data_IF_061612137674
#
_entry.id   IF_061612137674
#
_cell.length_a   1.000
_cell.length_b   1.000
_cell.length_c   1.000
_cell.angle_alpha   90.00
_cell.angle_beta   90.00
_cell.angle_gamma   90.00
#
_symmetry.space_group_name_H-M   'P 1'
#
loop_
_entity.id
_entity.type
_entity.pdbx_description
1 polymer ?
#
# COMPACT_ATOMS: atom_id res chain seq x y z
N UNK A 1 -36.46 -12.11 2.93
CA UNK A 1 -35.00 -11.02 2.90
C UNK A 1 -34.13 -11.58 4.19
N UNK A 2 -33.33 -11.91 3.92
CA UNK A 2 -31.87 -12.30 5.20
C UNK A 2 -31.72 -10.91 5.89
N UNK A 3 -32.36 -11.38 7.48
CA UNK A 3 -31.50 -10.26 8.31
C UNK A 3 -30.32 -10.10 8.39
N UNK A 4 -29.59 -8.85 8.15
CA UNK A 4 -28.62 -8.83 8.03
C UNK A 4 -28.13 -7.71 9.48
N UNK A 5 -27.65 -8.60 10.54
CA UNK A 5 -27.15 -8.02 11.78
C UNK A 5 -26.01 -7.25 11.83
N UNK A 6 -25.81 -5.88 12.14
CA UNK A 6 -24.81 -4.71 12.49
C UNK A 6 -24.23 -5.59 13.63
N UNK A 7 -23.05 -5.90 13.27
CA UNK A 7 -22.34 -5.92 14.92
C UNK A 7 -20.79 -5.18 14.74
N UNK A 8 -21.00 -4.70 16.28
CA UNK A 8 -19.92 -3.83 17.10
C UNK A 8 -18.53 -4.58 16.61
N UNK A 9 -17.41 -3.90 15.79
CA UNK A 9 -16.14 -4.53 16.00
C UNK A 9 -15.36 -5.35 17.08
N UNK A 10 -15.86 -5.64 18.49
CA UNK A 10 -15.61 -6.12 19.51
C UNK A 10 -15.87 -7.70 18.70
N UNK A 11 -16.63 -7.90 18.07
CA UNK A 11 -17.54 -9.53 17.89
C UNK A 11 -16.22 -10.06 17.04
N UNK A 12 -15.85 -9.43 16.27
CA UNK A 12 -14.73 -9.23 14.96
C UNK A 12 -13.22 -9.62 15.89
N UNK A 13 -12.87 -8.73 16.66
CA UNK A 13 -11.94 -8.48 17.50
C UNK A 13 -11.66 -10.18 18.59
N UNK A 14 -13.03 -10.28 18.98
CA UNK A 14 -12.97 -11.60 19.91
C UNK A 14 -13.00 -12.58 19.06
N UNK A 15 -13.47 -12.72 18.00
CA UNK A 15 -12.93 -14.19 16.99
C UNK A 15 -11.99 -14.44 16.61
N UNK A 16 -11.06 -13.06 15.87
CA UNK A 16 -9.83 -13.18 15.89
C UNK A 16 -9.09 -13.63 16.93
N UNK A 17 -8.73 -13.42 17.98
CA UNK A 17 -8.47 -13.63 19.21
C UNK A 17 -8.69 -14.87 19.52
N UNK A 18 -9.85 -15.64 19.48
CA UNK A 18 -10.42 -17.30 19.59
C UNK A 18 -9.83 -18.11 18.78
N UNK A 19 -9.23 -17.36 16.71
CA UNK A 19 -8.80 -18.22 16.00
C UNK A 19 -10.28 -19.00 15.58
N UNK A 20 -11.46 -18.31 16.09
CA UNK A 20 -12.74 -18.58 15.34
C UNK A 20 -13.73 -17.64 15.39
N UNK A 21 -14.77 -17.87 14.54
CA UNK A 21 -16.11 -17.42 15.18
C UNK A 21 -16.45 -17.27 16.47
N UNK A 22 -16.78 -16.28 17.50
CA UNK A 22 -17.49 -16.57 18.83
C UNK A 22 -18.78 -16.76 18.16
N UNK A 23 -19.33 -17.18 19.37
CA UNK A 23 -21.10 -17.09 19.25
C UNK A 23 -21.55 -15.92 19.69
N UNK A 24 -22.51 -15.05 18.76
CA UNK A 24 -23.06 -13.57 18.61
C UNK A 24 -24.01 -13.74 20.27
N UNK A 25 -23.31 -12.89 20.98
CA UNK A 25 -23.84 -11.75 22.33
C UNK A 25 -24.68 -10.56 21.98
N UNK A 26 -25.16 -10.32 23.11
CA UNK A 26 -26.39 -8.82 22.71
C UNK A 26 -24.95 -7.79 22.58
N UNK A 27 -23.80 -7.71 23.61
CA UNK A 27 -22.39 -6.93 23.28
C UNK A 27 -22.23 -6.83 22.40
N UNK A 28 -22.17 -8.28 21.08
CA UNK A 28 -21.98 -7.84 20.36
C UNK A 28 -22.65 -6.85 18.81
N UNK A 29 -23.80 -6.68 19.26
CA UNK A 29 -24.74 -6.00 18.15
C UNK A 29 -24.43 -4.63 18.83
N UNK A 30 -24.38 -3.48 17.39
CA UNK A 30 -24.36 -1.75 17.27
C UNK A 30 -25.73 -1.89 18.20
N UNK A 31 -25.79 -1.28 19.54
CA UNK A 31 -26.78 -0.86 20.01
C UNK A 31 -27.51 0.75 19.49
N UNK A 32 -28.77 0.43 18.77
CA UNK A 32 -28.90 1.65 18.41
C UNK A 32 -29.63 3.03 19.26
N UNK A 33 -28.45 4.22 19.75
CA UNK A 33 -28.52 5.23 20.58
C UNK A 33 -30.10 5.60 20.39
N UNK A 34 -31.21 5.38 19.47
CA UNK A 34 -32.21 6.40 19.07
C UNK A 34 -33.44 5.87 19.69
N UNK A 35 -33.27 4.96 21.67
CA UNK A 35 -34.22 3.93 21.51
C UNK A 35 -33.62 4.41 23.25
N UNK A 36 -33.96 5.83 23.70
CA UNK A 36 -33.41 6.24 24.81
C UNK A 36 -33.07 7.55 24.92
N UNK A 37 -33.90 8.90 24.70
CA UNK A 37 -33.92 10.06 25.14
C UNK A 37 -33.50 10.41 27.09
N UNK A 38 -32.35 10.23 26.86
CA UNK A 38 -32.49 11.43 28.13
C UNK A 38 -31.77 12.53 27.57
N UNK A 39 -32.49 13.44 28.16
CA UNK A 39 -32.45 14.77 28.25
C UNK A 39 -31.47 14.97 29.10
N UNK A 40 -30.02 15.71 28.39
CA UNK A 40 -29.10 16.07 29.19
C UNK A 40 -28.86 17.72 28.53
N UNK A 41 -29.49 18.98 28.66
CA UNK A 41 -28.95 20.39 28.07
C UNK A 41 -27.47 20.26 28.07
N UNK A 42 -26.25 20.92 27.59
CA UNK A 42 -25.48 21.31 27.56
C UNK A 42 -25.19 22.32 26.75
N UNK A 43 -24.68 23.52 26.92
CA UNK A 43 -25.01 24.87 26.01
C UNK A 43 -23.87 24.73 25.02
N UNK A 44 -23.73 25.73 23.79
CA UNK A 44 -22.74 25.75 22.50
C UNK A 44 -23.16 25.01 21.18
N UNK A 45 -24.06 25.15 20.62
CA UNK A 45 -23.54 24.79 18.87
C UNK A 45 -22.66 25.00 18.39
N UNK A 46 -21.70 24.30 18.24
CA UNK A 46 -20.49 24.81 17.79
C UNK A 46 -20.78 23.92 16.02
N UNK A 47 -20.84 24.59 14.93
CA UNK A 47 -21.61 24.03 13.57
C UNK A 47 -21.15 22.32 13.47
N UNK A 48 -22.20 21.91 13.82
CA UNK A 48 -21.51 20.42 13.28
C UNK A 48 -21.15 20.89 11.64
N UNK A 49 -19.96 20.35 11.64
CA UNK A 49 -19.28 20.55 10.29
C UNK A 49 -20.02 19.48 9.40
N UNK A 50 -20.28 19.82 8.32
CA UNK A 50 -21.14 19.13 7.02
C UNK A 50 -19.98 17.61 7.11
N UNK A 51 -19.47 17.53 7.02
CA UNK A 51 -17.80 16.49 7.01
C UNK A 51 -17.64 15.80 7.92
N UNK A 52 -18.44 14.23 8.61
CA UNK A 52 -18.28 13.48 9.43
C UNK A 52 -16.56 13.26 9.46
N UNK A 53 -16.31 13.10 10.58
CA UNK A 53 -14.99 13.13 11.03
C UNK A 53 -14.10 11.62 10.78
N UNK A 54 -15.15 10.84 10.44
CA UNK A 54 -15.17 8.99 9.94
C UNK A 54 -15.23 8.81 8.79
N UNK A 55 -13.63 8.27 8.02
CA UNK A 55 -13.80 8.26 6.61
C UNK A 55 -14.80 7.17 6.15
N UNK A 56 -16.16 6.80 6.70
CA UNK A 56 -16.54 5.44 6.24
C UNK A 56 -18.01 6.19 6.10
N UNK A 57 -18.16 7.36 6.77
CA UNK A 57 -19.13 8.14 6.33
C UNK A 57 -18.64 9.34 5.57
N UNK A 58 -17.77 9.02 4.17
CA UNK A 58 -17.56 10.04 3.71
C UNK A 58 -16.98 9.84 2.04
N UNK A 59 -17.68 10.16 1.01
CA UNK A 59 -17.43 9.61 -0.21
C UNK A 59 -16.43 10.33 -0.63
N UNK A 60 -15.03 9.32 -1.03
CA UNK A 60 -13.68 9.78 -1.28
C UNK A 60 -13.52 9.09 -2.63
N UNK A 61 -13.66 10.73 -3.10
CA UNK A 61 -12.82 9.77 -4.95
C UNK A 61 -11.83 9.70 -5.31
N UNK A 62 -11.20 9.62 -6.32
CA UNK A 62 -9.84 9.32 -7.25
C UNK A 62 -9.69 10.66 -7.32
N UNK A 63 -10.62 11.41 -7.59
CA UNK A 63 -10.21 12.75 -8.27
C UNK A 63 -10.17 13.87 -6.90
N UNK A 64 -8.55 13.57 -6.56
CA UNK A 64 -8.52 14.16 -5.05
C UNK A 64 -8.23 15.61 -5.67
N UNK A 65 -9.05 16.64 -5.39
CA UNK A 65 -8.47 18.12 -5.64
C UNK A 65 -7.40 19.03 -4.71
N UNK A 66 -7.47 18.04 -3.71
CA UNK A 66 -6.54 18.73 -2.67
C UNK A 66 -5.34 18.20 -2.17
N UNK A 67 -4.87 17.99 -3.71
CA UNK A 67 -3.83 16.83 -4.04
C UNK A 67 -2.68 17.95 -3.54
N UNK A 68 -2.09 18.81 -3.37
CA UNK A 68 -1.11 20.06 -2.91
C UNK A 68 -0.80 19.68 -1.20
N UNK A 69 -2.05 19.64 -0.43
CA UNK A 69 -2.38 19.79 0.56
C UNK A 69 -1.81 18.47 1.06
N UNK A 70 -2.43 17.62 0.31
CA UNK A 70 -2.84 16.00 1.23
C UNK A 70 -1.55 15.38 0.89
N UNK A 71 -0.98 15.46 -0.32
CA UNK A 71 0.22 14.96 -0.44
C UNK A 71 1.46 16.02 0.46
N UNK A 72 1.39 16.96 1.39
CA UNK A 72 2.69 17.57 2.16
C UNK A 72 2.11 16.49 3.52
N UNK A 73 1.07 16.49 4.01
CA UNK A 73 0.89 15.98 4.91
C UNK A 73 0.69 14.32 4.87
N UNK A 74 0.71 13.95 4.19
CA UNK A 74 1.06 12.25 3.96
C UNK A 74 3.04 12.50 3.85
N UNK A 75 3.76 13.19 3.57
CA UNK A 75 5.24 13.16 3.70
C UNK A 75 5.16 13.44 5.00
N UNK A 76 4.40 14.09 6.13
CA UNK A 76 4.99 13.94 7.45
C UNK A 76 4.27 12.82 7.94
N UNK A 77 3.17 12.34 7.66
CA UNK A 77 2.47 11.45 8.47
C UNK A 77 3.41 10.19 8.19
N UNK A 78 4.26 9.81 6.58
CA UNK A 78 4.98 8.74 6.56
C UNK A 78 6.42 8.96 7.55
N UNK A 79 7.37 10.22 7.38
CA UNK A 79 8.29 10.55 8.32
C UNK A 79 7.96 10.40 10.14
N UNK A 80 6.77 10.64 10.37
CA UNK A 80 6.52 10.23 11.55
C UNK A 80 6.70 8.44 12.05
N UNK A 81 5.84 8.17 11.02
CA UNK A 81 5.81 6.88 10.83
C UNK A 81 7.16 6.09 11.26
N UNK A 82 8.17 6.66 10.24
CA UNK A 82 9.29 6.47 9.94
C UNK A 82 10.18 6.67 11.67
N UNK A 83 9.95 7.64 12.23
CA UNK A 83 10.78 7.57 14.07
C UNK A 83 9.50 7.08 14.62
N UNK A 84 8.64 6.07 14.41
CA UNK A 84 8.11 5.80 15.40
C UNK A 84 6.48 6.59 15.93
N UNK A 85 6.56 7.67 15.76
CA UNK A 85 5.19 8.63 16.10
C UNK A 85 4.36 8.00 15.66
N UNK A 86 3.54 7.08 16.06
CA UNK A 86 2.29 6.06 15.00
C UNK A 86 0.78 7.31 15.27
N UNK A 87 0.60 7.92 17.15
CA UNK A 87 -0.14 8.80 16.89
C UNK A 87 -0.35 10.47 16.05
N UNK A 88 0.63 10.98 16.51
CA UNK A 88 0.59 12.10 15.57
C UNK A 88 1.05 11.57 14.09
N UNK A 89 1.32 10.53 13.42
CA UNK A 89 1.69 10.16 12.02
C UNK A 89 -0.38 9.80 11.75
N UNK A 90 -0.74 9.13 12.74
CA UNK A 90 -2.32 8.97 12.65
C UNK A 90 -3.22 10.09 12.31
N UNK A 91 -2.69 11.38 12.82
CA UNK A 91 -3.63 12.68 12.78
C UNK A 91 -3.37 13.13 11.79
N UNK A 92 -2.04 13.73 10.79
CA UNK A 92 -2.04 13.99 9.63
C UNK A 92 -2.64 12.98 8.58
N UNK A 93 -2.50 11.94 8.85
CA UNK A 93 -3.22 10.28 7.51
C UNK A 93 -4.92 11.23 7.79
N UNK A 94 -5.42 11.39 8.93
CA UNK A 94 -6.93 11.48 9.32
C UNK A 94 -7.23 13.26 8.80
N UNK A 95 -6.35 13.94 8.72
CA UNK A 95 -6.24 15.50 8.47
C UNK A 95 -6.36 15.11 6.66
N UNK A 96 -5.69 14.60 5.91
CA UNK A 96 -4.98 14.32 4.18
C UNK A 96 -6.45 13.60 4.13
N UNK A 97 -7.26 12.87 4.91
CA UNK A 97 -8.08 11.73 4.33
C UNK A 97 -9.40 12.38 4.55
N UNK A 98 -9.74 13.55 5.15
CA UNK A 98 -10.67 15.00 5.55
C UNK A 98 -10.85 15.26 4.11
N UNK A 99 -9.25 15.82 3.63
CA UNK A 99 -8.70 17.19 2.29
C UNK A 99 -9.20 16.24 1.46
N UNK A 100 -9.43 14.76 1.29
CA UNK A 100 -9.30 14.13 0.10
C UNK A 100 -10.70 13.69 -0.53
N UNK A 101 -11.50 14.16 0.70
CA UNK A 101 -12.96 13.82 0.87
C UNK A 101 -13.91 15.16 0.09
N UNK A 102 -12.98 16.18 0.11
CA UNK A 102 -13.87 17.76 -0.33
C UNK A 102 -13.88 17.97 -1.88
N UNK A 103 -14.85 17.97 -2.09
CA UNK A 103 -15.54 18.53 -3.36
C UNK A 103 -14.34 18.87 -4.38
N UNK A 104 -13.98 20.65 -3.26
CA UNK A 104 -12.79 21.23 -3.86
C UNK A 104 -12.41 21.64 -2.72
N UNK A 105 -10.65 22.20 -3.59
CA UNK A 105 -9.55 22.33 -2.28
C UNK A 105 -10.01 23.33 -1.89
N UNK A 106 -9.51 23.66 -0.45
CA UNK A 106 -10.13 25.08 0.31
C UNK A 106 -8.75 25.70 -0.43
N UNK A 107 -9.83 27.03 -0.54
CA UNK A 107 -9.33 28.33 -1.30
C UNK A 107 -8.75 29.43 0.06
N UNK A 108 -9.19 29.57 1.20
CA UNK A 108 -9.29 30.32 2.31
C UNK A 108 -8.63 29.45 3.73
N UNK A 109 -8.01 29.94 4.58
CA UNK A 109 -7.86 29.29 5.69
C UNK A 109 -8.88 28.74 6.17
N UNK A 110 -10.01 29.83 6.55
CA UNK A 110 -11.29 29.80 7.44
C UNK A 110 -11.94 28.49 7.01
N UNK A 111 -12.01 28.32 5.55
CA UNK A 111 -12.89 26.92 5.09
C UNK A 111 -12.12 25.57 5.66
N UNK A 112 -10.99 25.84 6.11
CA UNK A 112 -10.59 24.59 7.34
C UNK A 112 -11.09 24.67 8.74
N UNK A 113 -11.71 25.77 9.10
CA UNK A 113 -11.54 26.02 10.68
C UNK A 113 -12.75 24.60 11.12
N UNK A 114 -14.07 24.98 10.28
CA UNK A 114 -14.76 24.00 10.71
C UNK A 114 -14.79 22.25 10.41
N UNK A 115 -13.62 22.16 9.62
CA UNK A 115 -12.97 20.45 9.05
C UNK A 115 -12.60 19.15 10.39
N UNK A 116 -12.99 18.48 10.48
CA UNK A 116 -12.90 17.32 11.48
C UNK A 116 -11.24 17.29 10.99
N UNK A 117 -10.53 16.50 12.26
CA UNK A 117 -9.54 16.12 11.99
C UNK A 117 -7.85 17.28 11.92
N UNK A 118 -8.45 18.58 11.38
CA UNK A 118 -7.33 19.40 11.24
C UNK A 118 -6.74 20.47 12.37
N UNK A 119 -5.73 19.85 13.35
CA UNK A 119 -5.28 20.84 14.37
C UNK A 119 -4.58 21.68 13.70
N UNK A 120 -3.99 22.37 14.57
CA UNK A 120 -2.77 23.81 14.48
C UNK A 120 -2.07 23.28 13.57
N UNK A 121 -1.47 22.09 13.88
CA UNK A 121 -0.20 22.46 12.96
C UNK A 121 -0.95 22.02 11.37
N UNK A 122 -1.90 20.70 11.11
CA UNK A 122 -2.30 20.63 9.46
C UNK A 122 -2.65 22.17 8.91
N UNK A 123 -3.17 22.72 9.81
CA UNK A 123 -3.42 24.25 9.42
C UNK A 123 -2.83 25.16 9.28
N UNK A 124 -1.80 25.30 9.55
CA UNK A 124 -0.16 25.91 9.51
C UNK A 124 0.30 25.55 8.53
N UNK A 125 0.13 23.98 7.87
CA UNK A 125 0.98 23.55 6.63
C UNK A 125 0.19 24.03 5.81
N UNK A 126 -1.40 23.91 5.91
CA UNK A 126 -2.46 24.19 4.50
C UNK A 126 -1.86 25.70 4.11
N UNK A 127 -1.81 26.75 5.07
CA UNK A 127 -1.54 28.37 5.22
C UNK A 127 -0.37 28.32 4.83
N UNK A 128 0.78 27.82 4.99
CA UNK A 128 1.91 28.24 3.88
C UNK A 128 1.98 27.73 2.57
N UNK A 129 1.40 26.46 2.33
CA UNK A 129 1.22 25.89 1.26
C UNK A 129 0.27 27.25 0.32
N UNK A 130 -1.15 27.27 0.73
CA UNK A 130 -1.69 28.76 0.83
C UNK A 130 -0.92 29.73 -0.15
N UNK A 131 0.02 30.47 0.75
CA UNK A 131 0.77 31.42 0.33
C UNK A 131 1.81 31.33 -0.47
N UNK A 132 2.65 30.41 0.02
CA UNK A 132 3.67 30.23 -0.56
C UNK A 132 4.18 29.33 -1.69
N UNK A 133 2.95 28.02 -2.03
CA UNK A 133 3.17 27.44 -2.80
C UNK A 133 3.58 25.80 -2.48
N UNK A 134 4.05 25.79 -1.40
CA UNK A 134 4.98 24.98 -0.67
C UNK A 134 5.09 24.88 0.94
N UNK A 135 5.80 24.21 1.37
CA UNK A 135 6.18 23.96 2.91
C UNK A 135 7.41 23.56 3.09
N UNK A 136 8.09 24.45 3.56
CA UNK A 136 8.97 24.58 4.30
C UNK A 136 9.82 23.49 5.04
N UNK A 137 9.30 23.35 5.96
CA UNK A 137 8.67 21.71 6.78
C UNK A 137 8.88 20.70 5.88
N UNK A 138 8.25 20.52 4.69
CA UNK A 138 8.08 19.75 3.94
C UNK A 138 8.97 19.55 3.53
N UNK A 139 9.99 20.00 2.91
CA UNK A 139 10.95 20.44 2.31
C UNK A 139 12.27 20.07 2.52
N UNK A 140 12.26 20.05 4.20
CA UNK A 140 13.22 19.88 5.00
C UNK A 140 13.12 18.16 4.95
N UNK A 141 11.97 17.72 5.45
CA UNK A 141 12.06 16.33 5.66
C UNK A 141 12.06 15.83 3.73
N UNK A 142 11.78 16.46 3.10
CA UNK A 142 12.01 15.40 1.73
C UNK A 142 14.03 15.54 0.91
N UNK A 143 14.25 16.88 2.20
CA UNK A 143 15.77 16.66 1.95
C UNK A 143 16.82 15.60 2.78
N UNK A 144 15.98 15.75 3.82
CA UNK A 144 16.95 14.78 5.46
C UNK A 144 16.98 13.91 4.64
N UNK A 145 18.23 13.11 5.40
CA UNK A 145 19.30 11.88 4.54
C UNK A 145 18.59 10.97 5.39
N UNK A 146 17.81 10.96 6.68
CA UNK A 146 17.39 9.64 7.21
C UNK A 146 15.96 9.25 6.75
N UNK A 147 15.12 10.19 6.11
CA UNK A 147 13.89 10.24 5.23
C UNK A 147 14.49 9.41 4.10
N UNK A 148 15.36 9.91 3.16
CA UNK A 148 15.38 9.26 2.15
C UNK A 148 15.78 7.85 2.01
N UNK A 149 16.97 7.58 3.08
CA UNK A 149 17.03 6.59 3.37
C UNK A 149 16.34 5.48 3.75
N UNK A 150 15.20 5.94 4.65
CA UNK A 150 14.18 5.03 5.25
C UNK A 150 13.40 4.56 4.08
N UNK A 151 13.01 5.54 3.01
CA UNK A 151 12.44 4.97 2.30
C UNK A 151 12.91 4.81 1.05
N UNK A 152 14.11 4.66 0.97
CA UNK A 152 15.04 3.95 -0.16
C UNK A 152 14.82 2.32 0.22
N UNK A 153 15.07 2.10 1.62
CA UNK A 153 15.17 0.69 2.63
C UNK A 153 13.85 0.16 1.94
N UNK A 154 12.87 0.50 2.81
CA UNK A 154 11.63 0.31 3.04
C UNK A 154 11.04 -0.17 1.32
N UNK A 155 11.42 0.95 0.51
CA UNK A 155 10.85 0.26 -0.99
C UNK A 155 11.13 -1.32 -1.53
N UNK A 156 12.15 -1.94 -0.61
CA UNK A 156 12.51 -3.37 -1.16
C UNK A 156 11.35 -4.36 -0.29
N UNK A 157 10.89 -5.26 -1.03
CA UNK A 157 9.34 -6.29 -0.66
C UNK A 157 10.41 -6.65 0.44
N UNK A 158 10.33 -7.30 1.70
CA UNK A 158 10.57 -7.77 3.19
C UNK A 158 11.25 -6.80 4.08
N UNK A 159 11.60 -5.48 3.20
CA UNK A 159 12.31 -4.43 3.92
C UNK A 159 11.08 -3.70 4.90
N UNK A 160 10.68 -3.73 5.99
CA UNK A 160 9.87 -2.87 7.12
C UNK A 160 10.66 -1.95 8.00
N UNK A 161 9.92 -0.77 8.35
CA UNK A 161 10.48 0.43 8.87
C UNK A 161 11.11 -0.34 10.36
N UNK A 162 11.72 -0.82 10.65
CA UNK A 162 12.80 -1.82 11.38
C UNK A 162 13.88 -2.14 11.13
N UNK A 163 13.81 -2.62 10.27
CA UNK A 163 15.07 -3.73 9.38
C UNK A 163 15.76 -1.96 9.00
N UNK A 164 14.98 -1.47 8.17
CA UNK A 164 15.68 -0.21 7.43
C UNK A 164 16.29 0.97 8.75
N UNK A 165 15.70 0.65 9.38
CA UNK A 165 16.34 1.59 11.12
C UNK A 165 17.56 1.00 11.14
N UNK A 166 17.83 -0.12 11.75
CA UNK A 166 18.94 -1.04 11.39
C UNK A 166 19.86 -0.52 10.76
N UNK A 167 19.91 -0.61 9.62
CA UNK A 167 20.61 -0.53 8.61
C UNK A 167 21.13 0.90 8.30
N UNK A 168 20.18 1.76 8.25
CA UNK A 168 20.68 3.40 9.05
C UNK A 168 21.35 3.67 9.90
N UNK A 169 21.29 3.15 11.32
CA UNK A 169 21.86 2.72 12.22
C UNK A 169 23.50 2.57 12.25
N UNK A 170 23.20 1.54 11.56
CA UNK A 170 25.07 1.07 10.70
C UNK A 170 25.53 1.95 9.58
N UNK A 171 24.72 3.10 9.45
CA UNK A 171 25.58 3.71 8.76
C UNK A 171 25.24 3.33 6.90
N UNK A 172 24.27 2.11 6.35
CA UNK A 172 24.05 2.34 5.58
C UNK A 172 22.97 3.55 4.76
N UNK A 173 23.52 3.32 3.54
CA UNK A 173 22.28 4.64 2.74
C UNK A 173 22.55 4.28 1.53
N UNK A 174 22.93 3.05 0.65
CA UNK A 174 22.63 2.61 -0.76
C UNK A 174 21.99 1.46 -0.66
N UNK A 175 21.51 0.34 -1.39
CA UNK A 175 21.54 -0.57 -1.87
C UNK A 175 22.43 -1.39 -1.66
N UNK A 176 23.62 -1.00 -2.76
CA UNK A 176 24.60 -1.85 -2.95
C UNK A 176 26.25 -2.31 -1.54
N UNK A 177 25.48 -0.71 -0.45
CA UNK A 177 26.35 -1.09 0.78
C UNK A 177 25.15 -2.64 1.19
N UNK A 178 23.68 -2.11 1.95
CA UNK A 178 23.46 -3.67 1.74
C UNK A 178 23.94 -4.56 1.45
N UNK A 179 24.34 -4.62 0.66
CA UNK A 179 23.92 -5.92 -0.35
C UNK A 179 25.37 -6.28 0.18
N UNK A 180 26.42 -5.75 0.07
CA UNK A 180 28.42 -6.05 0.14
C UNK A 180 28.15 -5.80 1.86
N UNK A 181 27.55 -5.59 2.61
CA UNK A 181 28.05 -5.86 3.81
C UNK A 181 28.23 -7.54 4.22
N UNK A 182 28.92 -7.69 5.09
CA UNK A 182 29.07 -9.03 5.28
C UNK A 182 28.52 -9.85 6.58
N UNK A 183 28.11 -9.01 7.36
CA UNK A 183 26.99 -9.11 8.23
C UNK A 183 25.63 -9.13 8.53
N UNK A 184 25.07 -8.74 7.16
CA UNK A 184 23.36 -8.45 6.87
C UNK A 184 23.15 -9.57 6.43
N UNK A 185 22.15 -10.68 7.03
CA UNK A 185 21.96 -12.23 6.10
C UNK A 185 20.17 -11.71 5.93
N UNK A 186 20.09 -11.24 4.66
CA UNK A 186 18.90 -10.95 3.63
C UNK A 186 17.92 -12.41 4.27
N UNK A 187 16.78 -12.36 4.65
CA UNK A 187 15.70 -13.37 4.43
C UNK A 187 14.95 -13.61 3.33
N UNK A 188 14.42 -14.65 2.81
CA UNK A 188 13.92 -15.20 1.71
C UNK A 188 12.98 -14.15 1.10
N UNK A 189 12.17 -13.56 1.56
CA UNK A 189 11.52 -12.10 1.52
C UNK A 189 12.36 -11.39 0.81
N UNK A 190 13.13 -10.79 1.72
CA UNK A 190 14.17 -9.31 1.57
C UNK A 190 15.14 -9.72 -0.06
N UNK A 191 15.73 -11.49 0.10
CA UNK A 191 16.17 -11.69 -1.21
C UNK A 191 15.19 -11.60 -2.33
N UNK A 192 14.29 -12.29 -2.53
CA UNK A 192 13.31 -11.66 -3.53
C UNK A 192 13.19 -10.35 -3.77
N UNK A 193 12.96 -9.46 -2.88
CA UNK A 193 12.93 -8.30 -3.18
C UNK A 193 14.62 -7.23 -3.67
N UNK A 194 15.30 -7.62 -3.16
CA UNK A 194 16.61 -7.19 -3.71
C UNK A 194 16.92 -7.57 -5.41
N UNK A 195 16.57 -9.16 -5.61
CA UNK A 195 16.46 -9.91 -7.02
C UNK A 195 15.55 -9.19 -7.76
N UNK A 196 14.19 -9.09 -7.62
CA UNK A 196 13.12 -8.32 -8.01
C UNK A 196 12.67 -6.94 -7.71
N UNK A 197 13.50 -5.97 -7.40
CA UNK A 197 13.30 -4.53 -7.08
C UNK A 197 13.09 -3.59 -8.40
N UNK A 198 13.79 -4.08 -9.51
CA UNK A 198 13.48 -2.96 -11.09
C UNK A 198 11.99 -3.12 -11.39
N UNK A 199 11.49 -4.50 -11.34
CA UNK A 199 9.77 -5.31 -11.69
C UNK A 199 9.27 -4.59 -10.67
N UNK A 200 9.28 -5.04 -9.60
CA UNK A 200 8.22 -4.70 -8.33
C UNK A 200 8.23 -3.11 -7.72
N UNK A 201 9.24 -2.54 -8.54
CA UNK A 201 8.79 -1.11 -8.11
C UNK A 201 8.25 -0.45 -8.98
N UNK A 202 7.80 -1.19 -10.18
CA UNK A 202 7.09 -0.44 -11.64
C UNK A 202 5.71 -0.27 -11.39
N UNK A 203 5.09 0.44 -11.70
CA UNK A 203 3.80 0.39 -11.37
C UNK A 203 2.64 -0.63 -12.38
N UNK A 204 2.06 -1.41 -11.71
CA UNK A 204 1.13 -2.36 -12.25
C UNK A 204 -0.11 -1.86 -12.79
N UNK A 205 -0.54 -2.14 -14.28
CA UNK A 205 -1.60 -1.08 -15.15
C UNK A 205 -2.72 -2.02 -14.78
N UNK A 206 -4.16 -1.32 -14.87
CA UNK A 206 -5.42 -2.30 -14.82
C UNK A 206 -4.87 -3.16 -16.08
N UNK A 207 -4.61 -3.46 -17.09
CA UNK A 207 -4.46 -3.98 -18.26
C UNK A 207 -3.74 -5.50 -17.39
N UNK A 208 -2.57 -5.34 -17.07
CA UNK A 208 -1.83 -6.13 -16.26
C UNK A 208 -2.80 -6.86 -15.36
N UNK A 209 -3.47 -6.06 -14.51
CA UNK A 209 -4.42 -7.02 -13.67
C UNK A 209 -5.32 -7.38 -14.01
N UNK A 210 -6.17 -7.71 -15.12
CA UNK A 210 -6.93 -8.08 -16.02
C UNK A 210 -6.20 -9.60 -16.36
N UNK A 211 -5.15 -9.27 -16.97
CA UNK A 211 -4.14 -10.29 -17.72
C UNK A 211 -3.55 -11.51 -16.42
N UNK A 212 -3.44 -10.66 -15.12
CA UNK A 212 -3.09 -11.79 -14.15
C UNK A 212 -4.53 -12.18 -13.51
N UNK A 213 -5.36 -11.62 -13.51
CA UNK A 213 -6.92 -12.52 -13.06
C UNK A 213 -7.22 -13.53 -13.75
N UNK A 214 -7.26 -13.35 -15.69
CA UNK A 214 -7.15 -14.53 -16.07
C UNK A 214 -6.15 -16.10 -15.90
N UNK A 215 -4.79 -15.51 -15.80
CA UNK A 215 -4.11 -16.66 -14.87
C UNK A 215 -4.27 -17.27 -14.06
N UNK A 216 -4.76 -16.73 -12.76
CA UNK A 216 -5.58 -16.91 -11.52
C UNK A 216 -6.83 -17.67 -11.64
N UNK A 217 -7.69 -17.00 -12.34
CA UNK A 217 -9.03 -17.91 -12.27
C UNK A 217 -8.56 -18.96 -13.05
N UNK A 218 -8.03 -19.58 -14.39
CA UNK A 218 -7.64 -20.68 -14.93
C UNK A 218 -6.96 -21.54 -13.75
N UNK A 219 -6.46 -21.25 -12.93
CA UNK A 219 -5.42 -21.83 -12.63
C UNK A 219 -6.81 -22.53 -10.89
N UNK A 220 -7.47 -21.44 -10.56
CA UNK A 220 -8.47 -21.49 -9.55
C UNK A 220 -9.30 -22.72 -10.21
N UNK A 221 -10.16 -22.50 -11.15
CA UNK A 221 -10.98 -23.33 -11.91
C UNK A 221 -10.60 -24.72 -12.02
N UNK A 222 -9.44 -25.28 -12.57
CA UNK A 222 -8.57 -26.42 -12.29
C UNK A 222 -8.52 -27.13 -11.55
N UNK A 223 -8.37 -26.77 -10.06
CA UNK A 223 -9.19 -26.85 -8.37
C UNK A 223 -9.93 -27.47 -8.63
N UNK A 224 -10.75 -26.29 -8.78
CA UNK A 224 -12.29 -26.16 -8.08
C UNK A 224 -13.17 -25.50 -9.22
N UNK A 225 -13.75 -25.90 -9.65
CA UNK A 225 -14.38 -25.65 -11.14
C UNK A 225 -15.73 -25.02 -10.68
N UNK A 226 -16.31 -25.01 -9.42
CA UNK A 226 -17.43 -23.54 -9.51
C UNK A 226 -16.67 -22.58 -8.22
N UNK A 227 -15.52 -22.35 -8.44
CA UNK A 227 -15.17 -21.75 -7.94
C UNK A 227 -14.86 -19.78 -8.41
N UNK A 228 -14.57 -19.04 -7.92
CA UNK A 228 -14.67 -17.90 -8.42
C UNK A 228 -13.85 -16.57 -8.05
N UNK A 229 -12.93 -16.16 -8.74
CA UNK A 229 -11.88 -14.89 -8.73
C UNK A 229 -12.09 -13.79 -8.72
N UNK A 230 -12.19 -12.77 -7.59
CA UNK A 230 -12.47 -11.03 -8.13
C UNK A 230 -11.10 -10.42 -7.61
N UNK A 231 -10.70 -9.99 -8.35
CA UNK A 231 -9.95 -8.46 -8.16
C UNK A 231 -10.74 -7.88 -7.08
N UNK A 232 -9.73 -7.63 -6.00
CA UNK A 232 -10.11 -6.44 -4.83
C UNK A 232 -8.84 -5.13 -5.15
N UNK A 233 -8.31 -4.62 -3.65
CA UNK A 233 -7.19 -4.03 -3.68
C UNK A 233 -7.75 -2.70 -4.11
N UNK A 234 -6.18 -1.84 -5.08
CA UNK A 234 -6.80 -0.44 -5.21
C UNK A 234 -7.66 -0.41 -6.79
N UNK A 235 -7.13 -1.23 -7.76
CA UNK A 235 -8.14 -1.55 -8.99
C UNK A 235 -9.46 -1.82 -8.38
N UNK A 236 -10.03 -2.39 -7.74
CA UNK A 236 -11.71 -2.76 -7.29
C UNK A 236 -12.15 -1.12 -6.65
N UNK A 237 -11.25 -0.51 -5.89
CA UNK A 237 -11.81 1.38 -6.00
C UNK A 237 -11.04 2.15 -7.24
N UNK A 238 -10.76 1.82 -8.48
CA UNK A 238 -10.79 1.74 -9.78
C UNK A 238 -9.29 2.71 -9.99
N UNK A 239 -8.57 2.59 -9.23
CA UNK A 239 -6.93 2.99 -9.24
C UNK A 239 -6.90 2.57 -10.79
N UNK A 240 -6.14 3.00 -11.70
CA UNK A 240 -5.38 2.82 -12.78
C UNK A 240 -3.82 1.73 -12.53
N UNK A 241 -3.23 2.35 -11.69
CA UNK A 241 -2.07 1.61 -11.45
C UNK A 241 -2.03 1.52 -9.99
N UNK A 242 -1.21 0.21 -9.90
CA UNK A 242 -1.00 0.09 -8.25
C UNK A 242 0.10 -0.46 -8.03
N UNK A 243 0.45 -1.09 -6.73
CA UNK A 243 2.01 -1.76 -6.32
C UNK A 243 1.38 -3.57 -6.86
N UNK A 244 0.52 -4.10 -6.71
CA UNK A 244 0.22 -5.19 -6.41
C UNK A 244 -1.20 -5.71 -6.90
N UNK A 245 -1.88 -6.61 -7.19
CA UNK A 245 -2.56 -7.06 -7.75
C UNK A 245 -3.57 -7.91 -6.68
N UNK A 246 -4.52 -7.52 -5.88
CA UNK A 246 -5.44 -8.69 -5.08
C UNK A 246 -6.23 -9.55 -5.21
N UNK A 247 -6.24 -10.59 -5.13
CA UNK A 247 -7.71 -11.50 -5.10
C UNK A 247 -8.53 -11.44 -4.37
N UNK A 248 -9.97 -12.11 -4.20
CA UNK A 248 -10.24 -12.85 -3.21
C UNK A 248 -11.04 -14.01 -4.16
N UNK A 249 -10.70 -15.30 -3.50
CA UNK A 249 -11.16 -16.58 -4.07
C UNK A 249 -12.63 -16.88 -3.16
N UNK A 250 -13.78 -17.11 -4.07
CA UNK A 250 -14.75 -18.11 -3.27
C UNK A 250 -14.94 -19.00 -3.75
N UNK A 251 -15.41 -19.95 -2.57
CA UNK A 251 -16.20 -21.22 -3.32
C UNK A 251 -17.68 -21.45 -2.66
N UNK A 252 -18.43 -21.97 -3.47
CA UNK A 252 -20.10 -22.37 -2.96
C UNK A 252 -20.33 -22.98 -1.62
N UNK A 253 -19.11 -24.11 -1.13
CA UNK A 253 -18.94 -25.21 -0.35
C UNK A 253 -17.86 -24.33 0.53
N UNK A 254 -18.31 -24.34 2.24
CA UNK A 254 -17.37 -24.22 3.54
C UNK A 254 -16.08 -25.39 3.15
N UNK A 255 -15.08 -25.22 3.89
CA UNK A 255 -14.42 -26.13 3.54
C UNK A 255 -13.27 -26.21 2.55
N UNK A 256 -13.76 -26.03 1.19
CA UNK A 256 -12.73 -26.58 -0.07
C UNK A 256 -12.07 -25.22 -0.51
N UNK A 257 -11.88 -23.96 0.79
CA UNK A 257 -11.07 -23.19 0.19
C UNK A 257 -9.58 -23.76 0.59
N UNK A 258 -9.34 -24.53 1.71
CA UNK A 258 -8.28 -24.76 2.19
C UNK A 258 -7.25 -25.88 1.30
N UNK A 259 -7.76 -26.28 0.43
CA UNK A 259 -6.89 -27.15 -1.00
C UNK A 259 -6.58 -26.00 -1.90
N UNK A 260 -7.05 -24.88 -2.34
CA UNK A 260 -7.21 -24.00 -3.48
C UNK A 260 -5.32 -23.24 -3.76
N UNK A 261 -5.04 -22.58 -2.41
CA UNK A 261 -3.79 -21.82 -2.97
C UNK A 261 -2.67 -23.17 -2.64
N UNK A 262 -2.64 -23.66 -1.68
CA UNK A 262 -1.65 -24.99 -2.33
C UNK A 262 -1.64 -25.82 -3.48
N UNK A 263 -2.84 -26.18 -4.07
CA UNK A 263 -2.96 -26.48 -5.29
C UNK A 263 -2.24 -25.85 -6.37
N UNK A 264 -2.73 -24.30 -6.25
CA UNK A 264 -2.93 -23.21 -7.22
C UNK A 264 -1.04 -22.96 -7.14
N UNK A 265 -0.13 -22.02 -6.05
CA UNK A 265 1.18 -22.55 -6.36
C UNK A 265 1.72 -23.27 -6.39
N UNK A 266 1.30 -24.66 -6.35
CA UNK A 266 1.99 -25.98 -7.07
C UNK A 266 2.18 -25.89 -8.06
N UNK A 267 0.77 -25.57 -8.75
CA UNK A 267 0.89 -25.57 -10.18
C UNK A 267 1.75 -24.85 -10.91
N UNK A 268 2.13 -23.15 -10.54
CA UNK A 268 2.74 -22.46 -10.58
C UNK A 268 3.98 -23.01 -10.94
N UNK A 269 4.61 -23.50 -9.74
CA UNK A 269 6.01 -24.06 -9.82
C UNK A 269 6.21 -24.88 -10.30
N UNK A 270 5.05 -26.03 -11.43
CA UNK A 270 5.65 -26.66 -12.38
C UNK A 270 5.52 -26.01 -13.41
N UNK A 271 4.38 -25.10 -13.68
CA UNK A 271 4.49 -24.52 -14.82
C UNK A 271 5.80 -23.59 -15.49
N UNK A 272 6.48 -23.09 -13.94
CA UNK A 272 7.54 -22.69 -14.46
C UNK A 272 8.74 -23.71 -14.38
N UNK A 273 8.59 -25.22 -14.07
CA UNK A 273 9.65 -25.95 -14.05
C UNK A 273 9.83 -26.51 -15.74
N UNK A 274 8.23 -26.67 -16.21
CA UNK A 274 8.68 -27.03 -17.40
C UNK A 274 8.72 -25.98 -18.84
N UNK A 275 9.39 -24.47 -18.42
CA UNK A 275 9.23 -23.39 -19.48
C UNK A 275 8.30 -23.19 -19.72
N UNK A 276 6.68 -23.50 -19.48
CA UNK A 276 5.27 -23.37 -19.90
C UNK A 276 5.12 -21.63 -18.80
N UNK A 277 5.38 -20.73 -19.95
CA UNK A 277 4.46 -19.15 -19.56
C UNK A 277 3.28 -19.72 -19.90
N UNK A 278 2.25 -19.10 -18.63
CA UNK A 278 0.89 -19.05 -19.03
C UNK A 278 0.33 -18.07 -20.23
N UNK A 279 -0.60 -18.76 -20.79
CA UNK A 279 -0.92 -18.68 -22.22
C UNK A 279 -0.72 -17.42 -22.42
N UNK A 280 -0.68 -16.70 -23.89
CA UNK A 280 -0.46 -15.75 -23.25
C UNK A 280 -2.01 -14.18 -23.55
N UNK A 281 -1.49 -13.99 -22.23
CA UNK A 281 -2.82 -12.84 -22.00
C UNK A 281 -1.75 -11.26 -22.09
N UNK A 282 -0.92 -11.30 -22.71
CA UNK A 282 -0.37 -9.87 -22.80
C UNK A 282 -0.29 -9.56 -24.21
N UNK A 283 -1.25 -8.62 -24.56
CA UNK A 283 -0.63 -7.65 -25.48
C UNK A 283 0.48 -7.77 -26.11
N UNK A 284 0.43 -7.26 -27.76
CA UNK A 284 1.91 -7.40 -28.00
C UNK A 284 3.11 -6.35 -28.04
N UNK A 285 2.75 -5.69 -27.40
CA UNK A 285 3.36 -4.01 -27.39
C UNK A 285 4.72 -3.93 -26.96
N UNK A 286 4.58 -4.96 -25.78
CA UNK A 286 5.84 -4.95 -24.74
C UNK A 286 7.34 -5.40 -25.03
N UNK A 287 6.92 -6.83 -25.66
CA UNK A 287 7.83 -8.15 -25.75
C UNK A 287 8.86 -7.26 -26.76
N UNK A 288 8.80 -6.41 -27.84
CA UNK A 288 9.73 -6.13 -29.00
C UNK A 288 11.22 -5.05 -28.05
N UNK A 289 10.57 -4.50 -27.23
CA UNK A 289 11.38 -3.51 -26.81
C UNK A 289 12.61 -4.41 -25.58
N UNK A 290 12.48 -5.50 -25.21
CA UNK A 290 13.82 -6.16 -24.68
C UNK A 290 14.68 -7.05 -25.72
N UNK A 291 14.10 -7.40 -26.91
CA UNK A 291 14.96 -8.28 -27.84
C UNK A 291 15.71 -7.45 -28.39
N UNK A 292 15.38 -5.85 -28.88
CA UNK A 292 16.36 -4.90 -29.18
C UNK A 292 17.58 -4.26 -28.75
N UNK A 293 17.76 -5.01 -27.29
CA UNK A 293 19.08 -4.12 -26.39
C UNK A 293 19.93 -5.12 -26.80
N UNK A 294 19.88 -5.92 -26.83
CA UNK A 294 20.92 -7.07 -27.41
C UNK A 294 22.40 -6.87 -28.17
N UNK A 295 22.00 -6.01 -28.71
CA UNK A 295 22.92 -5.86 -29.99
C UNK A 295 22.86 -4.36 -30.29
N UNK A 296 23.92 -3.63 -29.40
CA UNK A 296 24.58 -2.75 -29.72
C UNK A 296 25.73 -2.27 -28.44
N UNK A 297 27.07 -2.31 -28.99
CA UNK A 297 28.29 -2.12 -28.41
C UNK A 297 28.27 -0.10 -28.42
N UNK A 298 28.68 0.46 -26.97
CA UNK A 298 28.77 1.88 -27.33
C UNK A 298 30.20 2.19 -27.65
N UNK A 299 30.11 3.73 -28.57
CA UNK A 299 30.82 4.41 -28.87
C UNK A 299 30.75 5.32 -27.83
N UNK A 300 32.11 6.54 -27.70
CA UNK A 300 32.74 7.36 -26.22
C UNK A 300 31.53 8.57 -26.34
N UNK A 301 30.99 9.39 -25.75
CA UNK A 301 31.87 10.43 -24.99
C UNK A 301 30.86 10.88 -23.76
N UNK A 302 31.38 11.64 -22.75
CA UNK A 302 31.04 12.36 -21.61
C UNK A 302 31.00 13.25 -21.44
N UNK A 303 30.22 14.14 -20.80
CA UNK A 303 30.23 14.10 -18.99
C UNK A 303 28.95 14.24 -18.31
N UNK A 304 29.18 13.25 -17.24
CA UNK A 304 28.66 13.01 -16.09
C UNK A 304 27.56 13.94 -15.57
N UNK A 305 26.37 13.56 -15.04
CA UNK A 305 25.93 13.51 -13.47
C UNK A 305 24.95 12.05 -13.30
N UNK A 306 25.58 11.80 -12.33
CA UNK A 306 24.75 10.36 -11.42
C UNK A 306 24.66 8.86 -11.84
N UNK A 307 25.76 7.93 -11.83
CA UNK A 307 25.33 6.61 -11.79
C UNK A 307 24.62 5.89 -11.03
N UNK A 308 23.61 5.61 -11.98
CA UNK A 308 22.68 4.29 -11.42
C UNK A 308 23.66 3.54 -12.24
N UNK A 309 24.38 2.22 -11.34
CA UNK A 309 24.75 1.18 -12.32
C UNK A 309 23.56 -0.28 -11.94
N UNK A 310 23.20 -0.67 -12.62
CA UNK A 310 22.42 -1.19 -12.74
C UNK A 310 22.65 -3.08 -11.60
N UNK A 311 21.79 -3.60 -10.45
CA UNK A 311 22.39 -4.48 -9.63
C UNK A 311 22.54 -5.68 -10.39
N UNK A 312 24.07 -6.31 -10.45
CA UNK A 312 24.30 -7.31 -10.66
C UNK A 312 23.36 -8.46 -10.88
N UNK A 313 22.42 -8.57 -11.23
CA UNK A 313 21.87 -10.06 -11.28
C UNK A 313 22.54 -11.36 -10.90
N UNK A 314 23.94 -11.45 -11.52
CA UNK A 314 24.93 -12.55 -11.08
C UNK A 314 24.66 -13.10 -9.79
N UNK A 315 25.03 -11.75 -9.03
CA UNK A 315 25.63 -11.94 -7.53
C UNK A 315 24.22 -12.08 -7.04
N UNK A 316 22.96 -11.71 -7.43
CA UNK A 316 21.71 -11.80 -6.56
C UNK A 316 21.21 -13.30 -6.82
N UNK A 317 21.30 -14.04 -7.71
CA UNK A 317 20.93 -15.01 -8.35
C UNK A 317 21.82 -16.47 -7.32
N UNK A 318 23.30 -16.47 -6.82
CA UNK A 318 24.01 -17.02 -6.47
C UNK A 318 23.73 -16.96 -4.62
N UNK A 319 23.30 -15.61 -4.15
CA UNK A 319 22.34 -15.70 -2.97
C UNK A 319 21.48 -16.50 -3.16
N UNK A 320 20.41 -16.52 -3.82
CA UNK A 320 18.95 -16.97 -3.76
C UNK A 320 19.51 -18.63 -3.83
N UNK A 321 20.34 -19.35 -4.02
CA UNK A 321 20.59 -20.55 -4.36
C UNK A 321 21.58 -20.97 -3.08
N UNK A 322 22.10 -20.05 -2.14
CA UNK A 322 22.35 -20.29 -0.73
C UNK A 322 21.23 -20.65 0.05
N UNK A 323 19.89 -19.88 -0.02
CA UNK A 323 19.43 -19.60 0.40
C UNK A 323 18.28 -21.02 0.46
N UNK A 324 18.51 -21.98 -0.30
CA UNK A 324 17.99 -23.13 -0.66
C UNK A 324 18.45 -24.46 -0.02
N UNK A 325 19.58 -24.68 0.82
CA UNK A 325 19.64 -25.12 2.06
C UNK A 325 18.72 -24.87 3.50
#
# INVERSE_FOLDING_TARGET
>A
MQDKHVLHISWFTESMSAGRPVPLQIRHYIQNPAVGQRSCSHPSAEPESAVSPYACQRPTTLNNRSKIFTDALEVLAENLEFCGNSGPSLAFRRAASVLKSLPDAPRRLEETQHLPCLGEHSRAIIEEISEYGSCSRVEEILNDERYRTMKLFSSVFGVGPKTAENWFCRGLRTFEQVLNDPSIRLNRMQTAGFLFYEDISKPVSRTEAIALKIIVEEAVISVIPSASVSITGGFRRGKEFGHDVDFIIKTPEAGQEDSILPAVIERFKRQRSAGLTPAAACPPQQTRAMRARESRTPGKHAPQTGTRRGLNRGTLQTMAETAKK
#
